data_IF_785973862192
#
_entry.id   IF_785973862192
#
_cell.length_a   1.000
_cell.length_b   1.000
_cell.length_c   1.000
_cell.angle_alpha   90.00
_cell.angle_beta   90.00
_cell.angle_gamma   90.00
#
_symmetry.space_group_name_H-M   'P 1'
#
loop_
_entity.id
_entity.type
_entity.pdbx_description
1 polymer ?
#
# COMPACT_ATOMS: atom_id res chain seq x y z
N UNK A 1 -9.91 -6.10 -21.99
CA UNK A 1 -8.72 -6.31 -21.23
C UNK A 1 -8.98 -5.07 -20.35
N UNK A 2 -8.85 -5.40 -18.67
CA UNK A 2 -9.12 -4.29 -18.01
C UNK A 2 -8.05 -3.17 -17.59
N UNK A 3 -8.49 -1.69 -17.99
CA UNK A 3 -7.63 -0.72 -17.67
C UNK A 3 -6.67 -0.68 -16.24
N UNK A 4 -5.98 -0.25 -16.32
CA UNK A 4 -5.16 -0.26 -15.39
C UNK A 4 -5.54 0.02 -13.58
N UNK A 5 -6.55 0.97 -13.46
CA UNK A 5 -7.31 1.22 -12.37
C UNK A 5 -8.45 0.00 -12.03
N UNK A 6 -8.72 -0.90 -13.06
CA UNK A 6 -9.61 -1.28 -12.81
C UNK A 6 -8.98 -3.17 -12.14
N UNK A 7 -7.98 -3.12 -12.67
CA UNK A 7 -6.84 -4.19 -12.77
C UNK A 7 -6.33 -4.07 -11.20
N UNK A 8 -5.83 -3.11 -10.45
CA UNK A 8 -4.93 -3.27 -9.80
C UNK A 8 -6.43 -3.10 -8.37
N UNK A 9 -7.88 -2.58 -8.58
CA UNK A 9 -8.74 -3.27 -7.52
C UNK A 9 -8.67 -4.37 -7.71
N UNK A 10 -8.85 -5.23 -8.31
CA UNK A 10 -8.91 -6.47 -8.29
C UNK A 10 -7.76 -7.23 -7.96
N UNK A 11 -6.30 -6.71 -7.87
CA UNK A 11 -5.31 -7.39 -7.11
C UNK A 11 -5.55 -7.21 -5.65
N UNK A 12 -5.83 -5.69 -5.50
CA UNK A 12 -5.79 -5.07 -4.07
C UNK A 12 -7.17 -6.22 -3.44
N UNK A 13 -7.77 -6.36 -4.06
CA UNK A 13 -9.14 -6.96 -3.78
C UNK A 13 -8.87 -8.53 -3.23
N UNK A 14 -7.66 -9.28 -3.87
CA UNK A 14 -7.68 -10.46 -3.59
C UNK A 14 -6.27 -10.96 -2.68
N UNK A 15 -5.56 -9.03 -2.22
CA UNK A 15 -5.14 -9.11 -0.78
C UNK A 15 -3.54 -10.23 -0.69
N UNK A 16 -3.14 -10.12 -1.60
CA UNK A 16 -1.75 -10.41 -1.99
C UNK A 16 -0.70 -10.00 -1.14
N UNK A 17 0.29 -10.59 -0.30
CA UNK A 17 1.23 -9.79 0.21
C UNK A 17 2.49 -10.32 -0.37
N UNK A 18 2.79 -10.71 -1.75
CA UNK A 18 3.96 -10.68 -2.35
C UNK A 18 3.63 -10.93 -3.91
N UNK A 19 4.65 -10.16 -4.64
CA UNK A 19 4.53 -10.88 -6.00
C UNK A 19 4.09 -12.22 -6.18
N UNK A 20 5.39 -12.93 -5.71
CA UNK A 20 5.23 -14.76 -5.71
C UNK A 20 3.69 -15.06 -5.44
N UNK A 21 3.16 -14.50 -4.58
CA UNK A 21 2.13 -15.09 -4.69
C UNK A 21 1.33 -14.31 -5.84
N UNK A 22 0.93 -13.50 -6.25
CA UNK A 22 -0.01 -13.08 -7.03
C UNK A 22 0.64 -13.72 -8.78
N UNK A 23 2.29 -14.10 -8.69
CA UNK A 23 2.32 -14.79 -10.41
C UNK A 23 2.10 -16.17 -9.90
N UNK A 24 2.02 -17.27 -8.88
CA UNK A 24 1.58 -18.33 -8.12
C UNK A 24 -0.15 -18.14 -8.81
N UNK A 25 -0.96 -17.38 -8.57
CA UNK A 25 -2.23 -16.79 -8.35
C UNK A 25 -2.88 -17.50 -9.89
N UNK A 26 -3.65 -18.89 -9.84
CA UNK A 26 -4.39 -18.97 -11.30
C UNK A 26 -5.61 -18.96 -11.11
N UNK A 27 -6.52 -18.07 -11.90
CA UNK A 27 -7.92 -17.60 -11.71
C UNK A 27 -8.69 -18.12 -12.79
N UNK A 28 -9.29 -19.13 -12.84
CA UNK A 28 -10.68 -19.24 -14.14
C UNK A 28 -11.29 -17.81 -14.43
N UNK A 29 -10.80 -17.57 -15.67
CA UNK A 29 -12.37 -16.57 -16.61
C UNK A 29 -11.88 -15.39 -16.39
N UNK A 30 -12.93 -14.43 -16.41
CA UNK A 30 -12.76 -13.20 -15.84
C UNK A 30 -11.90 -12.31 -15.48
N UNK A 31 -11.49 -12.82 -14.01
CA UNK A 31 -10.54 -12.18 -13.27
C UNK A 31 -9.20 -12.24 -13.26
N UNK A 32 -8.56 -13.21 -14.19
CA UNK A 32 -7.62 -13.47 -14.97
C UNK A 32 -7.11 -11.83 -15.57
N UNK A 33 -5.74 -11.56 -14.62
CA UNK A 33 -4.73 -10.48 -14.27
C UNK A 33 -3.64 -10.78 -15.49
N UNK A 34 -2.85 -9.94 -16.17
CA UNK A 34 -1.73 -10.40 -16.42
C UNK A 34 -0.53 -10.52 -15.91
N UNK A 35 0.58 -11.32 -15.92
CA UNK A 35 1.25 -11.62 -15.20
C UNK A 35 2.67 -10.64 -15.56
N UNK A 36 2.60 -9.99 -16.43
CA UNK A 36 3.60 -8.69 -17.06
C UNK A 36 2.74 -7.18 -17.37
N UNK A 37 2.29 -7.29 -16.24
CA UNK A 37 1.75 -5.69 -16.07
C UNK A 37 2.49 -4.50 -16.14
N UNK A 38 3.70 -4.37 -16.35
CA UNK A 38 4.89 -3.32 -16.50
C UNK A 38 4.65 -3.57 -18.29
N UNK A 39 4.54 -4.66 -18.74
CA UNK A 39 5.00 -4.34 -19.88
C UNK A 39 3.09 -3.94 -21.01
N UNK A 40 2.15 -4.47 -19.80
CA UNK A 40 0.57 -4.16 -20.26
C UNK A 40 -0.22 -2.48 -20.23
N UNK A 41 0.51 -2.03 -19.23
CA UNK A 41 0.24 -0.83 -18.87
C UNK A 41 1.63 0.36 -18.75
N UNK A 42 2.24 0.45 -19.77
CA UNK A 42 4.09 0.98 -19.91
C UNK A 42 3.38 2.30 -19.29
N UNK A 43 2.69 2.93 -19.66
CA UNK A 43 2.45 4.18 -19.56
C UNK A 43 1.96 4.91 -17.96
N UNK A 44 0.77 3.31 -17.52
CA UNK A 44 0.49 3.71 -15.95
C UNK A 44 0.87 3.22 -15.07
N UNK A 45 2.08 2.06 -15.37
CA UNK A 45 2.82 1.40 -14.02
C UNK A 45 3.90 1.85 -13.74
N UNK A 46 3.64 1.76 -12.36
CA UNK A 46 4.64 2.55 -11.40
C UNK A 46 6.05 1.25 -10.89
N UNK A 47 4.87 0.39 -10.26
CA UNK A 47 5.74 -1.19 -9.43
C UNK A 47 4.67 -1.60 -8.83
N UNK A 48 5.51 -2.96 -8.88
CA UNK A 48 4.50 -4.08 -7.65
C UNK A 48 3.77 -3.65 -6.87
N UNK A 49 4.51 -3.00 -5.92
CA UNK A 49 4.02 -2.71 -4.59
C UNK A 49 2.96 -1.94 -4.50
N UNK A 50 3.14 -1.00 -5.21
CA UNK A 50 1.89 0.21 -6.07
C UNK A 50 0.67 -1.07 -6.40
N UNK A 51 1.16 -1.79 -7.49
CA UNK A 51 0.03 -2.14 -8.37
C UNK A 51 -1.13 -3.54 -7.25
N UNK A 52 -0.36 -4.32 -6.62
CA UNK A 52 -0.76 -5.01 -5.72
C UNK A 52 -1.29 -4.35 -4.06
N UNK A 53 -1.01 -2.90 -4.02
CA UNK A 53 -1.43 -2.22 -2.70
C UNK A 53 -0.61 -3.24 -1.57
N UNK A 54 0.71 -3.78 -1.40
CA UNK A 54 1.58 -4.16 -0.63
C UNK A 54 2.00 -2.93 0.35
N UNK A 55 1.96 -3.50 1.94
CA UNK A 55 2.52 -2.37 2.61
C UNK A 55 3.46 -2.38 2.74
N UNK A 56 4.00 -0.71 3.07
CA UNK A 56 5.52 -0.87 3.27
C UNK A 56 6.31 -1.98 4.18
N UNK A 57 7.04 -2.42 3.44
CA UNK A 57 8.21 -3.35 4.39
C UNK A 57 9.16 -2.42 5.45
N UNK A 58 9.90 -1.56 4.67
CA UNK A 58 10.54 -0.77 4.96
C UNK A 58 10.28 0.32 6.53
N UNK A 59 11.13 0.20 7.27
CA UNK A 59 10.46 1.40 8.40
C UNK A 59 10.98 2.97 7.79
N UNK A 60 11.72 3.33 7.17
CA UNK A 60 12.16 4.40 7.07
C UNK A 60 11.06 5.22 6.11
N UNK A 61 11.06 4.20 4.63
CA UNK A 61 10.36 4.55 3.50
C UNK A 61 8.86 4.42 3.87
N UNK A 62 8.36 4.08 4.68
CA UNK A 62 6.96 4.47 5.62
C UNK A 62 6.91 5.20 6.52
N UNK A 63 7.81 5.58 7.04
CA UNK A 63 8.36 6.74 7.75
C UNK A 63 8.24 8.30 7.45
N UNK A 64 8.69 8.46 6.07
CA UNK A 64 8.98 9.84 5.12
C UNK A 64 7.90 9.65 4.10
N UNK A 65 6.97 8.25 3.93
CA UNK A 65 5.85 8.89 3.48
C UNK A 65 5.16 9.58 4.32
N UNK A 66 5.15 8.73 5.96
CA UNK A 66 4.02 9.01 6.68
C UNK A 66 3.89 10.62 7.11
N UNK A 67 5.46 11.26 6.84
CA UNK A 67 5.58 12.67 7.62
C UNK A 67 5.18 13.63 6.52
N UNK A 68 5.27 13.08 4.80
CA UNK A 68 5.41 13.75 3.98
C UNK A 68 3.90 13.85 3.33
N UNK A 69 2.96 12.75 3.79
CA UNK A 69 1.67 12.64 3.56
C UNK A 69 0.69 13.21 4.35
N UNK A 70 1.50 12.72 5.57
CA UNK A 70 0.12 13.11 6.88
C UNK A 70 0.26 14.45 7.53
N UNK A 71 1.00 15.33 7.25
CA UNK A 71 0.85 16.57 7.69
C UNK A 71 0.48 16.94 8.88
N UNK A 72 -0.65 16.93 8.09
CA UNK A 72 -2.10 17.40 9.74
C UNK A 72 -1.89 16.51 11.09
N UNK A 73 -1.32 15.28 10.95
CA UNK A 73 -1.43 13.85 11.84
C UNK A 73 -0.61 14.20 12.78
N UNK A 74 -0.66 14.07 14.20
CA UNK A 74 0.38 14.19 14.87
C UNK A 74 -0.29 12.89 16.09
N UNK A 75 -1.03 12.35 16.00
CA UNK A 75 -1.37 11.40 17.27
C UNK A 75 -1.64 9.59 16.69
N UNK A 76 -1.87 8.82 17.77
CA UNK A 76 -1.94 7.58 16.86
C UNK A 76 -3.31 7.81 16.50
N UNK A 77 -4.62 7.80 17.10
CA UNK A 77 -5.96 8.06 17.38
C UNK A 77 -6.38 9.02 16.08
N UNK A 78 -5.47 10.09 15.45
CA UNK A 78 -6.00 10.80 14.30
C UNK A 78 -5.77 9.83 13.11
N UNK A 79 -4.22 9.10 13.62
CA UNK A 79 -3.69 8.25 12.20
C UNK A 79 -4.81 7.12 11.92
N UNK A 80 -5.08 6.11 12.96
CA UNK A 80 -6.29 5.27 13.30
C UNK A 80 -7.52 5.76 12.59
N UNK A 81 -7.86 6.36 12.85
CA UNK A 81 -9.20 7.34 12.19
C UNK A 81 -9.03 7.21 10.79
N UNK A 82 -8.18 7.84 10.06
CA UNK A 82 -7.84 7.72 8.67
C UNK A 82 -8.26 6.59 7.72
N UNK A 83 -7.70 5.25 8.68
CA UNK A 83 -8.19 3.90 8.32
C UNK A 83 -9.34 3.65 8.22
N UNK A 84 -9.88 4.11 9.46
CA UNK A 84 -10.97 3.48 9.78
C UNK A 84 -12.17 4.47 8.86
N UNK A 85 -12.00 5.84 8.93
CA UNK A 85 -13.25 6.57 8.18
C UNK A 85 -13.05 6.53 6.55
N UNK A 86 -11.81 5.82 6.27
CA UNK A 86 -11.17 5.70 4.50
C UNK A 86 -11.29 7.17 4.21
N UNK A 87 -10.39 8.71 5.04
CA UNK A 87 -10.40 9.32 4.22
C UNK A 87 -9.24 9.50 3.39
N UNK A 88 -8.14 8.74 3.57
CA UNK A 88 -7.51 8.38 2.07
C UNK A 88 -7.94 8.04 0.69
N UNK A 89 -7.32 8.72 -0.04
CA UNK A 89 -7.92 8.23 -1.40
C UNK A 89 -6.94 6.76 -1.79
N UNK A 90 -7.63 6.19 -2.77
CA UNK A 90 -6.92 4.58 -3.06
C UNK A 90 -5.77 4.68 -3.72
N UNK A 91 -5.42 5.75 -4.35
CA UNK A 91 -4.23 5.62 -4.92
C UNK A 91 -3.84 6.62 -4.16
N UNK A 92 -3.78 7.23 -2.92
CA UNK A 92 -2.44 7.90 -1.95
C UNK A 92 -1.83 6.94 -1.79
N UNK A 93 -0.64 7.09 -2.16
CA UNK A 93 0.65 6.44 -1.61
C UNK A 93 0.53 5.98 0.50
N UNK A 94 -0.09 7.12 0.66
CA UNK A 94 -0.06 7.17 2.44
C UNK A 94 -1.13 6.20 3.12
N UNK A 95 -1.97 5.05 1.83
CA UNK A 95 -2.96 4.02 2.03
C UNK A 95 -1.95 2.83 2.12
N UNK A 96 -1.11 2.67 1.93
CA UNK A 96 -0.66 1.34 1.94
C UNK A 96 0.51 1.79 3.08
N UNK A 97 0.79 2.54 4.15
CA UNK A 97 0.88 2.30 5.49
C UNK A 97 0.25 1.72 6.31
N UNK A 98 0.50 0.74 7.09
CA UNK A 98 0.47 -0.28 7.91
C UNK A 98 -0.70 0.36 8.78
N UNK A 99 -1.82 0.02 9.51
CA UNK A 99 -2.96 0.33 9.75
C UNK A 99 -1.93 -0.03 11.93
N UNK A 100 -1.21 -0.57 11.44
CA UNK A 100 -0.61 -0.98 13.16
C UNK A 100 1.26 -0.31 13.11
N UNK A 101 1.81 0.77 12.73
CA UNK A 101 3.26 0.78 12.21
C UNK A 101 4.32 0.32 13.72
N UNK A 102 3.30 0.63 15.23
CA UNK A 102 4.55 0.35 16.23
C UNK A 102 4.20 -1.49 15.92
N UNK A 103 3.21 -2.17 15.82
CA UNK A 103 3.25 -3.68 15.77
C UNK A 103 4.76 -3.84 14.62
N UNK A 104 4.69 -3.71 13.67
CA UNK A 104 5.29 -4.01 11.97
C UNK A 104 6.65 -3.29 12.35
N UNK A 105 6.87 -2.28 12.78
CA UNK A 105 8.13 -2.20 12.97
C UNK A 105 9.02 -1.93 14.28
N UNK A 106 8.80 -2.72 15.54
CA UNK A 106 8.88 -3.11 16.42
C UNK A 106 10.31 -3.01 16.86
N UNK A 107 10.75 -3.94 15.73
CA UNK A 107 11.83 -4.12 16.05
C UNK A 107 12.82 -3.62 14.37
N UNK A 108 12.13 -2.79 13.96
CA UNK A 108 13.20 -2.39 12.88
C UNK A 108 13.06 -0.46 12.22
N UNK A 109 13.22 -0.39 13.71
CA UNK A 109 13.86 1.07 14.08
C UNK A 109 12.50 2.08 14.11
N UNK A 110 11.48 1.37 14.94
CA UNK A 110 10.52 1.78 15.66
C UNK A 110 10.73 2.69 17.12
N UNK A 111 10.49 3.62 16.94
CA UNK A 111 10.95 4.33 18.64
C UNK A 111 9.32 4.86 18.87
N UNK A 112 8.96 5.99 18.95
CA UNK A 112 7.83 6.50 19.23
C UNK A 112 6.52 6.61 17.83
N UNK A 113 5.30 7.22 18.01
CA UNK A 113 4.25 7.91 17.19
C UNK A 113 4.80 8.99 17.00
N UNK A 114 5.82 9.78 18.38
CA UNK A 114 5.95 11.51 17.53
C UNK A 114 7.29 11.23 16.80
N UNK A 115 7.72 9.84 16.57
CA UNK A 115 9.10 9.89 15.37
C UNK A 115 8.46 9.37 13.77
N UNK A 116 7.77 8.91 14.04
CA UNK A 116 7.00 8.13 13.11
C UNK A 116 5.82 9.35 12.46
N UNK A 117 5.32 9.89 12.80
CA UNK A 117 4.03 11.14 12.37
C UNK A 117 5.01 12.62 12.40
N UNK A 118 6.06 12.72 12.72
CA UNK A 118 6.43 14.29 12.88
C UNK A 118 7.37 14.33 12.06
N UNK A 119 7.51 15.53 11.78
CA UNK A 119 8.51 15.65 10.43
C UNK A 119 9.70 16.42 11.17
#
# INVERSE_FOLDING_TARGET
>A
MYSYSEARKIARGHGFDSITEFLDYDCAGAYQLPKNPDEVWIEEWTNWDDFLGITFSNFEEARDVARIRLEQISTEEEYHNLFKEKVLDEDDIANRLPYKPDLKYKNQGWVAWEDFLSS
#
